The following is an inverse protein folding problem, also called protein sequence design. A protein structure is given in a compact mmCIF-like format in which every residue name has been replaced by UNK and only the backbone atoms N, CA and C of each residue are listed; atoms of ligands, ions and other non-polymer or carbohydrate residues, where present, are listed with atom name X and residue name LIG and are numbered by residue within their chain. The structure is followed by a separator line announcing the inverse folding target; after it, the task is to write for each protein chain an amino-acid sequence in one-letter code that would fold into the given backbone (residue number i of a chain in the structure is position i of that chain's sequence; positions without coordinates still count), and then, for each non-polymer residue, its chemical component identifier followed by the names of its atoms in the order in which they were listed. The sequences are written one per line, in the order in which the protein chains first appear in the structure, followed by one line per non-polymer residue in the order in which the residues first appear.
data_IF_942823679083
#
_entry.id   IF_942823679083
#
_cell.length_a   1.000
_cell.length_b   1.000
_cell.length_c   1.000
_cell.angle_alpha   90.00
_cell.angle_beta   90.00
_cell.angle_gamma   90.00
#
_symmetry.space_group_name_H-M   'P 1'
#
loop_
_entity.id
_entity.type
_entity.pdbx_description
1 polymer ?
#
# COMPACT_ATOMS: atom_id res chain seq x y z
N UNK A 1 24.48 -48.96 -70.26
CA UNK A 1 25.59 -47.99 -70.88
C UNK A 1 25.08 -46.23 -70.21
N UNK A 2 26.12 -46.15 -69.59
CA UNK A 2 26.47 -44.42 -69.53
C UNK A 2 25.26 -43.09 -69.46
N UNK A 3 24.73 -42.29 -68.98
CA UNK A 3 25.81 -41.25 -68.17
C UNK A 3 25.19 -40.50 -67.03
N UNK A 4 26.54 -39.66 -65.75
CA UNK A 4 25.78 -38.45 -65.20
C UNK A 4 25.24 -37.25 -65.58
N UNK A 5 24.99 -36.65 -64.84
CA UNK A 5 24.95 -34.99 -65.20
C UNK A 5 23.40 -34.35 -63.74
N UNK A 6 24.17 -33.71 -63.18
CA UNK A 6 23.44 -32.72 -61.90
C UNK A 6 22.97 -31.22 -62.51
N UNK A 7 21.87 -30.98 -61.95
CA UNK A 7 21.74 -29.75 -61.71
C UNK A 7 20.26 -29.39 -61.61
N UNK A 8 19.78 -28.98 -60.58
CA UNK A 8 20.05 -27.53 -59.70
C UNK A 8 18.65 -26.86 -60.09
N UNK A 9 17.82 -26.87 -59.21
CA UNK A 9 16.53 -25.70 -59.04
C UNK A 9 15.97 -26.09 -57.77
N UNK A 10 16.39 -25.56 -56.57
CA UNK A 10 15.70 -25.05 -55.65
C UNK A 10 14.69 -24.03 -55.97
N UNK A 11 13.14 -23.69 -55.46
CA UNK A 11 11.98 -22.77 -55.39
C UNK A 11 10.90 -23.46 -55.04
N UNK A 12 10.08 -22.89 -54.07
CA UNK A 12 10.00 -21.95 -52.99
C UNK A 12 8.67 -22.68 -52.15
N UNK A 13 8.94 -22.95 -51.06
CA UNK A 13 7.43 -22.95 -49.99
C UNK A 13 7.22 -21.83 -49.72
N UNK A 14 6.45 -21.59 -50.42
CA UNK A 14 5.24 -20.39 -49.29
C UNK A 14 4.99 -20.33 -48.34
N UNK A 15 6.02 -20.03 -46.83
CA UNK A 15 6.19 -19.50 -46.06
C UNK A 15 4.93 -18.36 -46.09
N UNK A 16 3.93 -18.10 -46.31
CA UNK A 16 3.19 -16.92 -45.28
C UNK A 16 3.19 -16.61 -43.81
N UNK A 17 3.71 -15.62 -43.76
CA UNK A 17 3.85 -15.10 -42.12
C UNK A 17 2.87 -15.11 -41.93
N UNK A 18 2.15 -15.74 -40.70
CA UNK A 18 1.10 -15.15 -40.07
C UNK A 18 1.56 -13.25 -39.30
N UNK A 19 0.89 -12.51 -39.58
CA UNK A 19 1.09 -11.30 -39.11
C UNK A 19 -0.18 -10.89 -39.00
N UNK A 20 -0.73 -11.64 -38.22
CA UNK A 20 -1.46 -11.28 -37.09
C UNK A 20 -1.20 -10.98 -35.90
N UNK A 21 -2.18 -9.83 -35.32
CA UNK A 21 -1.74 -9.51 -33.44
C UNK A 21 -0.81 -9.02 -33.13
N UNK A 22 -0.60 -8.04 -33.68
CA UNK A 22 0.74 -7.26 -33.36
C UNK A 22 0.43 -5.49 -32.93
N UNK A 23 -1.27 -5.14 -32.87
CA UNK A 23 -1.61 -3.76 -32.79
C UNK A 23 -1.67 -2.95 -31.77
N UNK A 24 -1.72 -3.90 -30.64
CA UNK A 24 -2.05 -3.42 -29.08
C UNK A 24 -0.51 -3.50 -28.15
N UNK A 25 0.63 -3.70 -28.72
CA UNK A 25 1.60 -3.30 -27.79
C UNK A 25 2.29 -1.99 -28.25
N UNK A 26 1.60 -1.47 -27.81
CA UNK A 26 2.34 -0.01 -27.04
C UNK A 26 3.43 -0.06 -26.23
N UNK A 27 4.93 -0.42 -26.14
CA UNK A 27 5.42 -0.78 -24.91
C UNK A 27 5.26 0.26 -23.59
N UNK A 28 5.34 0.52 -22.39
CA UNK A 28 5.56 1.05 -21.67
C UNK A 28 6.54 2.29 -21.86
N UNK A 29 6.12 3.30 -21.40
CA UNK A 29 7.31 4.26 -21.34
C UNK A 29 8.53 3.77 -20.12
N UNK A 30 9.76 4.00 -21.04
CA UNK A 30 11.17 3.34 -20.21
C UNK A 30 10.82 4.56 -18.81
N UNK A 31 11.39 4.17 -17.90
CA UNK A 31 11.89 4.87 -16.82
C UNK A 31 13.01 4.52 -16.27
N UNK A 32 14.26 5.77 -15.88
CA UNK A 32 15.31 5.31 -15.04
C UNK A 32 14.81 4.37 -13.91
N UNK A 33 16.12 3.96 -13.05
CA UNK A 33 16.24 3.58 -11.88
C UNK A 33 15.57 4.77 -10.88
N UNK A 34 16.03 6.20 -10.83
CA UNK A 34 15.57 6.71 -10.05
C UNK A 34 14.08 7.51 -10.30
N UNK A 35 13.73 7.52 -11.58
CA UNK A 35 12.44 7.56 -11.87
C UNK A 35 11.20 6.98 -11.46
N UNK A 36 11.76 5.28 -11.35
CA UNK A 36 10.71 4.51 -11.04
C UNK A 36 10.90 3.88 -8.84
N UNK A 37 12.03 4.66 -8.31
CA UNK A 37 11.34 4.91 -7.40
C UNK A 37 10.81 6.21 -7.05
N UNK A 38 11.11 7.20 -7.04
CA UNK A 38 10.27 8.58 -7.31
C UNK A 38 9.12 8.49 -7.73
N UNK A 39 8.43 7.46 -8.67
CA UNK A 39 7.51 7.27 -9.16
C UNK A 39 6.40 6.42 -7.90
N UNK A 40 7.44 5.52 -7.57
CA UNK A 40 6.59 4.41 -6.44
C UNK A 40 6.14 5.31 -5.34
N UNK A 41 7.31 6.20 -4.90
CA UNK A 41 6.90 6.67 -3.71
C UNK A 41 5.90 8.04 -4.34
N UNK A 42 5.33 8.53 -4.77
CA UNK A 42 4.52 9.52 -5.23
C UNK A 42 3.29 8.66 -5.44
N UNK A 43 3.40 7.44 -6.05
CA UNK A 43 1.85 6.67 -6.30
C UNK A 43 1.58 6.25 -5.05
N UNK A 44 2.16 5.69 -3.71
CA UNK A 44 1.97 4.97 -3.21
C UNK A 44 1.39 5.94 -1.64
N UNK A 45 2.31 6.94 -1.62
CA UNK A 45 1.48 8.44 -0.89
C UNK A 45 0.33 9.05 -1.46
N UNK A 46 0.23 8.83 -2.71
CA UNK A 46 -1.26 10.09 -2.83
C UNK A 46 -2.28 9.26 -4.18
N UNK A 47 -1.96 8.23 -4.61
CA UNK A 47 -2.45 7.51 -5.67
C UNK A 47 -3.20 6.02 -4.70
N UNK A 48 -2.19 4.95 -4.74
CA UNK A 48 -2.02 3.72 -3.55
C UNK A 48 -3.67 3.60 -3.06
N UNK A 49 -4.31 4.75 -1.99
CA UNK A 49 -5.23 4.68 -1.52
C UNK A 49 -6.57 4.38 -1.53
N UNK A 50 -6.73 5.21 -3.89
CA UNK A 50 -7.83 4.62 -4.35
C UNK A 50 -7.91 3.92 -5.36
N UNK A 51 -6.48 3.21 -5.92
CA UNK A 51 -6.72 2.54 -6.95
C UNK A 51 -5.74 1.08 -6.40
N UNK A 52 -5.45 1.07 -5.37
CA UNK A 52 -4.98 0.34 -4.86
C UNK A 52 -3.49 0.05 -4.72
N UNK A 53 -2.46 -0.61 -4.46
CA UNK A 53 -0.94 -0.80 -4.11
C UNK A 53 -0.54 -1.75 -5.65
N UNK A 54 -1.47 -2.85 -5.72
CA UNK A 54 -1.58 -3.26 -7.11
C UNK A 54 -2.21 -2.92 -8.81
N UNK A 55 -2.79 -1.69 -8.06
CA UNK A 55 -3.77 -0.86 -9.36
C UNK A 55 -4.84 -1.53 -9.94
N UNK A 56 -5.45 -2.70 -9.24
CA UNK A 56 -6.38 -3.50 -9.25
C UNK A 56 -8.02 -2.70 -9.08
N UNK A 57 -7.66 -1.18 -8.20
CA UNK A 57 -8.53 -0.41 -7.99
C UNK A 57 -8.62 -0.68 -6.61
N UNK A 58 -10.15 0.58 -6.27
CA UNK A 58 -10.39 0.31 -4.82
C UNK A 58 -11.77 1.26 -5.26
N UNK A 59 -11.92 2.25 -4.52
CA UNK A 59 -12.36 3.88 -5.10
C UNK A 59 -12.51 4.24 -6.18
N UNK A 60 -11.11 4.19 -6.46
CA UNK A 60 -10.72 4.89 -7.96
C UNK A 60 -10.76 3.19 -9.14
N UNK A 61 -10.11 3.99 -10.09
CA UNK A 61 -10.69 2.85 -11.56
C UNK A 61 -9.55 2.38 -11.38
N UNK A 62 -9.26 0.91 -12.37
CA UNK A 62 -8.52 0.09 -12.14
C UNK A 62 -7.10 0.25 -13.23
N UNK A 63 -6.26 0.63 -12.91
CA UNK A 63 -5.32 1.37 -13.36
C UNK A 63 -3.43 0.56 -13.67
N UNK A 64 -4.22 -1.07 -13.91
CA UNK A 64 -3.19 -1.89 -14.85
C UNK A 64 -2.59 -1.47 -16.12
N UNK A 65 -1.76 -1.58 -16.52
CA UNK A 65 -1.10 -1.39 -18.05
C UNK A 65 -2.04 -2.27 -19.04
N UNK A 66 -2.57 -3.52 -18.82
CA UNK A 66 -3.45 -3.58 -19.53
C UNK A 66 -4.54 -5.15 -18.45
N UNK A 67 -6.10 -4.43 -19.05
CA UNK A 67 -6.82 -5.65 -18.31
C UNK A 67 -7.67 -6.06 -19.26
N UNK A 68 -8.03 -6.96 -19.15
CA UNK A 68 -9.57 -7.75 -19.51
C UNK A 68 -10.41 -7.84 -18.62
N UNK A 69 -11.70 -7.83 -18.67
CA UNK A 69 -13.11 -8.19 -18.01
C UNK A 69 -14.41 -8.93 -19.28
N UNK A 70 -14.32 -10.03 -18.78
CA UNK A 70 -15.70 -10.85 -19.88
C UNK A 70 -17.01 -9.87 -18.26
N UNK A 71 -18.15 -9.55 -19.68
CA UNK A 71 -19.39 -9.10 -18.65
C UNK A 71 -19.75 -10.36 -18.71
N UNK A 72 -21.69 -10.31 -18.24
CA UNK A 72 -22.05 -10.91 -17.90
C UNK A 72 -22.98 -11.87 -19.44
N UNK A 73 -23.01 -11.24 -20.50
CA UNK A 73 -23.42 -11.70 -22.15
C UNK A 73 -22.32 -12.22 -22.78
N UNK A 74 -21.32 -12.33 -21.99
CA UNK A 74 -19.49 -12.66 -22.80
C UNK A 74 -18.87 -11.89 -23.12
N UNK A 75 -19.16 -10.45 -23.43
CA UNK A 75 -18.63 -9.70 -24.28
C UNK A 75 -17.24 -9.54 -23.28
N UNK A 76 -16.10 -9.60 -23.76
CA UNK A 76 -14.49 -9.16 -23.57
C UNK A 76 -14.50 -7.70 -23.23
N UNK A 77 -14.78 -7.27 -22.26
CA UNK A 77 -13.86 -5.56 -22.23
C UNK A 77 -12.53 -5.19 -21.67
N UNK A 78 -11.77 -4.48 -22.93
CA UNK A 78 -10.25 -4.28 -22.68
C UNK A 78 -9.76 -3.13 -22.50
N UNK A 79 -8.97 -2.29 -21.62
CA UNK A 79 -8.48 -1.40 -21.27
C UNK A 79 -7.19 -1.68 -21.00
N UNK A 80 -6.90 -0.24 -19.45
CA UNK A 80 -5.42 -0.09 -19.07
C UNK A 80 -4.61 1.30 -19.72
N UNK A 81 -3.80 1.29 -18.76
CA UNK A 81 -3.45 2.29 -18.69
C UNK A 81 -2.30 3.08 -19.97
N UNK A 82 -1.65 1.84 -20.65
CA UNK A 82 -1.41 2.06 -22.11
C UNK A 82 -2.28 2.30 -22.90
N UNK A 83 -3.55 1.47 -23.43
CA UNK A 83 -4.45 2.16 -24.08
C UNK A 83 -4.62 3.70 -24.46
N UNK A 84 -4.05 3.96 -22.79
CA UNK A 84 -4.98 5.56 -22.57
C UNK A 84 -3.90 6.29 -23.10
N UNK A 85 -2.81 6.00 -22.76
CA UNK A 85 -1.62 7.20 -23.50
C UNK A 85 -0.86 7.91 -22.42
N UNK A 86 0.18 8.55 -22.22
CA UNK A 86 0.68 9.31 -21.72
C UNK A 86 0.13 10.63 -21.48
N UNK A 87 -0.12 11.25 -22.73
CA UNK A 87 -0.90 12.18 -23.11
C UNK A 87 -2.19 12.85 -22.54
N UNK A 88 -2.93 11.57 -22.31
CA UNK A 88 -4.21 11.58 -21.84
C UNK A 88 -4.19 11.02 -20.35
N UNK A 89 -3.50 10.21 -19.79
CA UNK A 89 -3.02 10.51 -18.26
C UNK A 89 -2.54 11.48 -17.99
N UNK A 90 -1.78 12.35 -18.03
CA UNK A 90 -1.12 14.00 -18.07
C UNK A 90 -2.55 14.77 -17.49
N UNK A 91 -2.98 14.34 -18.48
CA UNK A 91 -4.68 15.55 -18.61
C UNK A 91 -5.20 14.91 -17.48
N UNK A 92 -5.56 13.76 -17.13
CA UNK A 92 -6.28 13.07 -15.89
C UNK A 92 -5.72 13.36 -14.84
N UNK A 93 -4.65 12.88 -14.89
CA UNK A 93 -3.68 13.27 -13.33
C UNK A 93 -3.58 15.05 -13.18
N UNK A 94 -3.64 16.01 -14.14
CA UNK A 94 -3.60 17.41 -13.52
C UNK A 94 -4.60 17.61 -13.46
N UNK A 95 -5.88 17.51 -14.19
CA UNK A 95 -7.06 18.25 -13.77
C UNK A 95 -8.23 17.01 -13.26
N UNK A 96 -7.90 16.06 -12.66
CA UNK A 96 -8.93 15.15 -12.33
C UNK A 96 -9.90 14.83 -13.31
N UNK A 97 -11.51 14.11 -12.76
CA UNK A 97 -12.41 14.01 -13.39
C UNK A 97 -13.22 13.87 -12.32
N UNK A 98 -14.72 14.08 -13.47
CA UNK A 98 -15.62 13.92 -12.70
C UNK A 98 -16.25 13.01 -12.09
N UNK A 99 -15.58 11.67 -12.24
CA UNK A 99 -15.82 10.52 -11.51
C UNK A 99 -15.26 10.43 -10.14
N UNK A 100 -14.90 11.68 -9.65
CA UNK A 100 -14.28 11.37 -8.32
C UNK A 100 -12.56 11.64 -8.31
N UNK A 101 -12.06 11.94 -9.41
CA UNK A 101 -10.37 11.79 -9.48
C UNK A 101 -10.00 12.96 -9.19
N UNK A 102 -9.16 13.00 -8.31
CA UNK A 102 -8.79 15.11 -7.96
C UNK A 102 -7.88 15.41 -9.07
N UNK A 103 -7.70 16.73 -9.16
CA UNK A 103 -6.72 17.40 -9.42
C UNK A 103 -5.73 17.27 -8.81
N UNK A 104 -4.35 17.32 -9.57
CA UNK A 104 -2.91 17.28 -8.88
C UNK A 104 -1.75 18.47 -9.33
N UNK A 105 -2.72 19.32 -10.29
CA UNK A 105 -1.56 20.57 -10.77
C UNK A 105 -1.23 21.43 -10.32
N UNK A 106 -1.61 21.76 -8.70
CA UNK A 106 -1.55 22.26 -7.54
C UNK A 106 -0.63 21.75 -6.76
N UNK A 107 -0.44 20.43 -6.64
CA UNK A 107 0.36 19.91 -5.73
C UNK A 107 1.76 18.93 -6.06
N UNK A 108 1.36 18.27 -7.21
CA UNK A 108 2.39 17.86 -8.56
C UNK A 108 3.22 18.60 -9.59
N UNK A 109 4.30 18.70 -9.47
CA UNK A 109 5.07 19.36 -10.65
C UNK A 109 4.50 19.02 -12.19
N UNK A 110 4.90 19.50 -13.32
CA UNK A 110 4.26 19.27 -14.69
C UNK A 110 5.43 17.84 -14.96
N UNK A 111 6.84 17.99 -14.70
CA UNK A 111 7.36 16.82 -14.75
C UNK A 111 7.03 15.62 -13.82
N UNK A 112 6.26 15.84 -12.44
CA UNK A 112 6.03 14.51 -11.71
C UNK A 112 4.73 14.13 -12.67
N UNK A 113 3.87 14.76 -12.72
CA UNK A 113 2.73 14.45 -13.22
C UNK A 113 2.85 13.53 -14.70
N UNK A 114 4.07 13.93 -15.44
CA UNK A 114 4.62 13.19 -16.58
C UNK A 114 5.08 11.83 -15.75
N UNK A 115 5.93 12.20 -14.90
CA UNK A 115 6.57 10.69 -14.78
C UNK A 115 5.12 9.83 -14.21
N UNK A 116 4.31 10.46 -12.88
CA UNK A 116 3.26 9.42 -12.99
C UNK A 116 2.73 8.94 -14.21
N UNK A 117 2.17 9.35 -15.05
CA UNK A 117 1.59 9.04 -15.82
C UNK A 117 2.54 8.22 -17.01
N UNK A 118 3.67 8.22 -17.39
CA UNK A 118 4.63 6.92 -17.85
C UNK A 118 4.41 5.78 -16.54
N UNK A 119 4.79 6.63 -15.12
CA UNK A 119 4.81 5.21 -14.16
C UNK A 119 4.03 4.44 -13.92
N UNK A 120 2.53 4.72 -14.40
CA UNK A 120 1.12 3.86 -14.29
C UNK A 120 0.80 3.20 -15.36
N UNK A 121 1.78 3.24 -16.24
CA UNK A 121 1.65 1.97 -17.61
C UNK A 121 3.06 1.44 -17.34
N UNK A 122 3.58 1.12 -16.27
CA UNK A 122 4.72 0.47 -16.27
C UNK A 122 4.10 -0.84 -15.26
N UNK A 123 4.62 -1.68 -15.32
CA UNK A 123 4.15 -3.03 -14.25
C UNK A 123 3.94 -2.74 -13.10
N UNK A 124 3.11 -2.94 -12.29
CA UNK A 124 2.99 -2.47 -10.91
C UNK A 124 4.25 -3.63 -10.03
N UNK A 125 5.38 -2.57 -9.24
CA UNK A 125 6.23 -3.50 -7.86
C UNK A 125 5.20 -3.93 -7.22
N UNK A 126 5.18 -5.26 -6.78
CA UNK A 126 4.48 -6.44 -5.85
C UNK A 126 5.15 -5.79 -4.94
N UNK A 127 4.80 -5.17 -3.52
CA UNK A 127 5.55 -5.19 -2.07
C UNK A 127 5.76 -6.38 -1.29
N UNK A 128 6.58 -6.51 -1.10
CA UNK A 128 6.87 -7.20 0.10
C UNK A 128 6.02 -7.83 0.81
N UNK A 129 5.80 -9.12 1.17
CA UNK A 129 5.03 -9.96 2.11
C UNK A 129 5.16 -9.83 3.86
N UNK A 130 4.51 -9.52 4.09
CA UNK A 130 4.84 -9.59 6.06
C UNK A 130 4.88 -11.05 6.39
N UNK A 131 5.34 -12.04 6.71
CA UNK A 131 5.05 -13.41 7.41
C UNK A 131 5.33 -13.45 8.57
N UNK A 132 4.59 -14.41 9.05
CA UNK A 132 4.42 -14.39 10.69
C UNK A 132 6.11 -14.92 11.29
N UNK A 133 7.30 -15.29 10.63
CA UNK A 133 8.72 -15.29 10.56
C UNK A 133 8.85 -13.43 10.93
N UNK A 134 8.35 -13.04 9.89
CA UNK A 134 8.70 -11.65 10.57
C UNK A 134 8.01 -10.77 11.95
N UNK A 135 6.76 -11.07 11.49
CA UNK A 135 5.69 -10.57 12.98
C UNK A 135 6.85 -11.41 14.47
N UNK A 136 7.15 -12.47 14.52
CA UNK A 136 7.92 -13.10 15.37
C UNK A 136 9.46 -12.55 15.49
N UNK A 137 9.69 -11.96 14.64
CA UNK A 137 11.01 -11.31 14.81
C UNK A 137 11.07 -9.75 15.14
N UNK A 138 9.20 -9.48 14.80
CA UNK A 138 9.35 -7.75 15.59
C UNK A 138 8.58 -8.15 16.88
N UNK A 139 8.36 -8.99 17.60
CA UNK A 139 7.94 -9.48 18.53
C UNK A 139 8.54 -8.98 19.89
N UNK A 140 8.32 -7.99 20.51
CA UNK A 140 9.36 -7.89 21.82
C UNK A 140 8.56 -7.89 23.09
N UNK A 141 8.40 -8.85 23.95
CA UNK A 141 7.89 -9.15 25.02
C UNK A 141 8.54 -8.02 26.51
N UNK A 142 8.34 -7.45 26.59
CA UNK A 142 9.11 -6.05 27.75
C UNK A 142 8.47 -6.75 28.86
N UNK A 143 7.54 -6.91 29.35
CA UNK A 143 7.68 -7.41 30.70
C UNK A 143 6.63 -9.05 30.83
N UNK A 144 7.22 -9.76 30.55
CA UNK A 144 6.61 -11.16 31.35
C UNK A 144 5.59 -11.21 31.89
N UNK A 145 4.45 -11.81 31.55
CA UNK A 145 2.95 -11.95 32.64
C UNK A 145 3.25 -12.27 33.87
N UNK A 146 3.92 -12.86 34.56
CA UNK A 146 4.27 -13.28 35.52
C UNK A 146 4.83 -12.52 36.36
N UNK A 147 5.57 -11.18 36.18
CA UNK A 147 6.14 -10.35 36.59
C UNK A 147 5.71 -9.23 36.43
N UNK A 148 4.04 -9.31 36.30
CA UNK A 148 2.79 -7.82 35.58
C UNK A 148 2.42 -7.52 37.11
N UNK A 149 1.75 -6.45 37.53
CA UNK A 149 0.70 -6.57 38.77
C UNK A 149 -0.66 -7.61 38.91
N UNK A 150 -0.37 -8.03 40.07
CA UNK A 150 -1.87 -8.88 40.39
C UNK A 150 -3.11 -8.39 40.25
N UNK A 151 -2.99 -6.79 40.71
CA UNK A 151 -4.02 -5.79 40.98
C UNK A 151 -3.66 -4.49 40.79
N UNK A 152 -4.52 -3.68 40.66
CA UNK A 152 -4.39 -2.28 40.44
C UNK A 152 -3.81 -1.55 41.60
N UNK A 153 -2.55 -1.01 40.86
CA UNK A 153 -1.63 -0.39 42.04
C UNK A 153 -2.03 1.21 41.94
N UNK A 154 -2.59 1.73 40.76
CA UNK A 154 -2.59 3.34 40.90
C UNK A 154 -4.11 3.47 41.99
N UNK A 155 -4.42 4.77 41.82
CA UNK A 155 -5.56 5.13 41.58
C UNK A 155 -6.44 5.69 40.63
N UNK A 156 -6.56 5.58 39.28
CA UNK A 156 -6.84 6.17 38.56
C UNK A 156 -8.25 5.45 38.22
N UNK A 157 -9.81 5.82 38.25
CA UNK A 157 -10.38 5.33 37.57
C UNK A 157 -10.36 4.86 36.49
N UNK A 158 -10.09 3.67 35.84
CA UNK A 158 -10.06 2.91 34.57
C UNK A 158 -11.29 2.89 34.14
N UNK A 159 -12.43 2.55 34.35
CA UNK A 159 -13.54 2.85 33.47
C UNK A 159 -13.86 4.49 32.75
N UNK A 160 -13.07 5.94 33.07
CA UNK A 160 -13.25 6.65 32.80
C UNK A 160 -11.89 7.49 32.46
N UNK A 161 -11.07 6.24 31.84
CA UNK A 161 -9.96 6.89 31.12
C UNK A 161 -10.34 7.28 29.13
N UNK A 162 -9.23 8.13 29.28
CA UNK A 162 -9.01 8.64 27.74
C UNK A 162 -8.04 8.32 26.65
N UNK A 163 -7.90 7.55 26.32
CA UNK A 163 -6.42 7.23 25.52
C UNK A 163 -6.85 8.52 24.10
N UNK A 164 -5.71 9.26 24.01
CA UNK A 164 -5.69 10.33 23.09
C UNK A 164 -4.38 9.99 22.07
N UNK A 165 -4.66 9.86 20.97
CA UNK A 165 -3.71 9.71 20.30
C UNK A 165 -2.98 11.01 19.74
N UNK A 166 -1.74 10.78 20.05
CA UNK A 166 -0.95 12.18 19.43
C UNK A 166 0.15 11.95 18.34
N UNK A 167 -1.08 12.46 17.26
CA UNK A 167 -0.53 11.97 16.01
C UNK A 167 0.68 11.54 15.16
N UNK A 168 1.07 13.27 15.17
CA UNK A 168 2.06 13.14 14.51
C UNK A 168 3.34 12.65 15.30
N UNK A 169 3.49 12.48 16.56
CA UNK A 169 4.21 12.73 17.41
C UNK A 169 4.72 11.27 17.43
N UNK A 170 3.55 10.31 17.22
CA UNK A 170 3.76 9.01 17.43
C UNK A 170 3.58 8.51 18.96
N UNK A 171 2.84 8.96 19.49
CA UNK A 171 2.69 8.71 20.77
C UNK A 171 1.15 9.10 21.76
N UNK A 172 0.95 8.08 22.56
CA UNK A 172 -0.44 7.99 23.36
C UNK A 172 -0.39 8.61 24.37
N UNK A 173 -1.82 9.78 24.45
CA UNK A 173 -1.65 10.61 26.36
C UNK A 173 -3.14 9.24 26.76
N UNK A 174 -2.42 8.67 28.05
CA UNK A 174 -3.42 8.83 28.49
C UNK A 174 -3.77 9.66 29.78
N UNK A 175 -5.24 10.12 29.78
CA UNK A 175 -6.17 11.12 30.70
C UNK A 175 -7.08 10.67 31.50
N UNK A 176 -6.48 11.20 32.33
CA UNK A 176 -7.85 10.70 33.48
C UNK A 176 -9.13 11.32 33.74
N UNK A 177 -10.20 10.76 32.85
CA UNK A 177 -11.52 11.30 32.53
C UNK A 177 -12.24 12.31 34.21
N UNK A 178 -11.93 12.10 35.71
CA UNK A 178 -12.44 12.78 36.41
C UNK A 178 -12.04 14.01 37.03
N UNK A 179 -10.47 14.02 36.23
CA UNK A 179 -9.64 15.21 36.86
C UNK A 179 -8.93 16.03 35.46
N UNK A 180 -9.37 15.59 34.27
CA UNK A 180 -8.60 15.78 33.45
C UNK A 180 -7.25 15.90 32.93
N UNK A 181 -6.60 15.57 33.84
CA UNK A 181 -5.08 15.47 33.73
C UNK A 181 -4.29 14.28 33.32
N UNK A 182 -3.19 14.97 32.25
CA UNK A 182 -2.56 13.63 31.77
C UNK A 182 -1.85 12.55 33.04
N UNK A 183 -2.74 11.23 32.66
CA UNK A 183 -1.67 10.56 33.95
C UNK A 183 -0.34 10.10 33.14
N UNK A 184 -0.02 9.84 31.73
CA UNK A 184 0.96 9.14 31.04
C UNK A 184 0.96 9.04 29.95
N UNK A 185 2.09 10.00 28.86
CA UNK A 185 2.54 10.11 27.27
C UNK A 185 3.56 9.06 27.68
N UNK A 186 3.05 8.05 26.29
CA UNK A 186 3.86 6.36 26.27
C UNK A 186 3.96 6.80 24.48
N UNK A 187 5.31 6.29 24.46
CA UNK A 187 5.93 6.22 22.89
C UNK A 187 5.07 5.05 22.18
N UNK A 188 4.75 5.24 21.36
CA UNK A 188 4.08 3.85 20.24
C UNK A 188 4.57 4.11 19.08
N UNK A 189 5.97 4.63 18.85
CA UNK A 189 6.50 4.83 17.44
C UNK A 189 6.21 5.37 16.36
N UNK A 190 5.10 5.16 15.86
CA UNK A 190 4.76 5.55 15.08
C UNK A 190 3.17 6.50 14.97
N UNK A 191 2.32 6.93 14.04
CA UNK A 191 0.86 7.72 14.23
C UNK A 191 -0.03 6.33 14.63
N UNK A 192 -0.13 6.25 15.74
CA UNK A 192 -1.52 5.41 16.31
C UNK A 192 -2.84 5.50 15.39
N UNK A 193 -3.37 4.99 15.11
CA UNK A 193 -4.70 5.34 14.27
C UNK A 193 -5.60 5.33 15.34
N UNK A 194 -5.81 3.75 16.21
CA UNK A 194 -6.85 3.53 16.99
C UNK A 194 -6.36 2.89 18.11
N UNK A 195 -7.30 3.29 19.27
CA UNK A 195 -6.93 2.79 20.63
C UNK A 195 -7.86 1.67 20.74
N UNK A 196 -7.97 0.13 21.53
CA UNK A 196 -8.79 -0.78 22.17
C UNK A 196 -8.21 -1.16 23.49
N UNK A 197 -9.81 -1.48 24.28
CA UNK A 197 -9.45 -1.90 25.46
C UNK A 197 -9.28 -3.03 25.49
N UNK A 198 -8.65 -4.52 26.38
CA UNK A 198 -9.44 -5.39 26.88
C UNK A 198 -10.77 -5.47 27.37
N UNK A 199 -10.90 -6.50 27.28
CA UNK A 199 -12.76 -6.78 28.32
C UNK A 199 -12.61 -6.32 29.35
N UNK A 200 -11.70 -6.77 30.29
CA UNK A 200 -11.43 -6.47 31.56
C UNK A 200 -10.94 -4.83 31.76
N UNK A 201 -10.99 -4.33 31.16
CA UNK A 201 -10.59 -2.91 31.21
C UNK A 201 -8.97 -2.59 31.42
N UNK A 202 -8.24 -3.79 31.44
CA UNK A 202 -6.53 -3.60 32.22
C UNK A 202 -5.73 -3.01 31.25
N UNK A 203 -6.12 -3.77 29.75
CA UNK A 203 -4.68 -3.57 28.81
C UNK A 203 -5.59 -2.35 27.29
N UNK A 204 -4.67 -1.31 27.14
CA UNK A 204 -4.65 -0.48 26.15
C UNK A 204 -3.79 -0.98 25.13
N UNK A 205 -5.08 -1.50 24.22
CA UNK A 205 -4.25 -1.88 22.67
C UNK A 205 -4.11 -0.87 22.01
N UNK A 206 -2.90 -0.58 21.21
CA UNK A 206 -2.80 0.87 20.13
C UNK A 206 -2.31 -0.15 18.59
N UNK A 207 -2.60 0.56 17.72
CA UNK A 207 -2.31 0.43 16.61
C UNK A 207 -1.61 1.21 15.33
N UNK A 208 -0.62 1.29 15.31
CA UNK A 208 0.29 2.10 14.22
C UNK A 208 0.19 2.06 13.02
N UNK A 209 -0.13 3.13 12.24
CA UNK A 209 -0.35 3.37 10.95
C UNK A 209 0.48 2.60 9.94
N UNK A 210 1.94 2.02 10.56
CA UNK A 210 2.93 1.33 9.81
C UNK A 210 2.52 -0.06 10.79
N UNK A 211 1.65 -0.25 11.32
CA UNK A 211 1.25 -2.10 11.43
C UNK A 211 1.80 -2.43 13.15
N UNK A 212 2.37 -1.08 13.66
CA UNK A 212 3.16 -1.93 14.90
C UNK A 212 1.58 -1.72 15.84
N UNK A 213 1.95 -2.88 17.06
CA UNK A 213 0.72 -3.00 17.67
C UNK A 213 1.40 -2.67 18.79
N UNK A 214 0.85 -1.93 20.13
CA UNK A 214 1.87 -1.88 21.64
C UNK A 214 0.64 -2.24 22.77
N UNK A 215 1.15 -2.92 23.40
CA UNK A 215 -0.12 -3.55 24.69
C UNK A 215 0.77 -2.60 26.19
N UNK A 216 -0.35 -1.54 26.30
CA UNK A 216 -0.43 -1.44 27.90
C UNK A 216 -0.77 -1.55 28.82
N UNK A 217 -0.43 -2.01 29.84
CA UNK A 217 -0.97 -2.44 30.99
C UNK A 217 -1.50 -0.99 31.97
N UNK A 218 -2.38 -1.02 32.52
CA UNK A 218 -2.98 0.09 33.03
C UNK A 218 -2.76 -0.43 34.89
N UNK A 219 -2.18 -1.41 35.23
CA UNK A 219 -2.96 -2.11 36.72
C UNK A 219 -1.69 -1.28 37.64
N UNK A 220 -0.17 -0.65 36.62
CA UNK A 220 1.07 -0.13 37.38
C UNK A 220 0.69 0.96 37.90
N UNK A 221 1.38 1.47 38.75
CA UNK A 221 1.52 3.10 39.22
C UNK A 221 1.50 3.94 37.96
N UNK A 222 2.15 3.74 37.17
CA UNK A 222 2.23 4.77 35.76
C UNK A 222 2.15 3.43 34.71
N UNK A 223 1.15 3.65 33.54
CA UNK A 223 0.85 2.73 32.63
C UNK A 223 2.37 2.33 31.69
N UNK A 224 2.66 1.22 31.79
CA UNK A 224 3.53 0.50 30.97
C UNK A 224 3.81 0.20 29.99
N UNK A 225 4.42 -0.05 28.70
CA UNK A 225 3.99 -0.83 27.88
C UNK A 225 4.65 -1.81 28.14
N UNK A 226 4.13 -2.98 27.71
CA UNK A 226 4.54 -4.69 28.12
C UNK A 226 4.87 -5.66 27.29
N UNK A 227 4.24 -5.21 25.62
CA UNK A 227 4.15 -6.04 24.52
C UNK A 227 4.56 -4.79 23.20
N UNK A 228 5.42 -5.33 22.33
CA UNK A 228 4.98 -4.66 21.05
C UNK A 228 5.17 -6.11 19.93
N UNK A 229 4.24 -5.60 18.58
CA UNK A 229 4.60 -6.39 17.63
C UNK A 229 4.29 -5.74 16.79
N UNK A 230 4.92 -5.87 15.26
CA UNK A 230 4.48 -5.55 14.22
C UNK A 230 3.35 -6.75 13.33
N UNK A 231 1.97 -6.76 12.56
CA UNK A 231 1.52 -7.00 11.87
C UNK A 231 1.41 -7.03 10.29
N UNK A 232 2.31 -5.86 10.19
CA UNK A 232 2.62 -5.41 8.52
C UNK A 232 3.38 -4.44 8.74
N UNK A 233 3.59 -3.64 6.96
CA UNK A 233 4.59 -3.03 6.43
C UNK A 233 4.10 -1.86 6.30
#
# INVERSE_FOLDING_TARGET
MQKKGLFGSALALAILPLAMSSAWAADAPKLTAEEMEKGKLIYFERCAGCHGVLRKGATGKNLEPHWTKTAPDGTKLEGGTLKLGTERLEKIISYGTEGGMVNYDDILTKEEINLMARYIQNEPPIPPEFSLKDMKDSWKLLVPVKDRPTKQMNKVNLKNVFAITLRDAGKLALVDGDTHKIWKILDTGYAVHISRLSASGRYVYTVGRDGLTTIIDMYYEEPTTVATVRLGS
#
